data_IF_630870054614
#
_entry.id   IF_630870054614
#
_cell.length_a   1.000
_cell.length_b   1.000
_cell.length_c   1.000
_cell.angle_alpha   90.00
_cell.angle_beta   90.00
_cell.angle_gamma   90.00
#
_symmetry.space_group_name_H-M   'P 1'
#
loop_
_entity.id
_entity.type
_entity.pdbx_description
1 polymer ?
#
# COMPACT_ATOMS: atom_id res chain seq x y z
N UNK A 1 18.68 -11.04 3.22
CA UNK A 1 17.22 -10.98 2.47
C UNK A 1 17.18 -9.91 1.44
N UNK A 2 16.63 -10.29 0.53
CA UNK A 2 16.35 -9.70 -0.88
C UNK A 2 14.94 -9.95 -1.27
N UNK A 3 13.88 -8.73 -1.48
CA UNK A 3 12.53 -9.21 -1.75
C UNK A 3 12.87 -9.82 -2.84
N UNK A 4 11.55 -10.68 -3.20
CA UNK A 4 11.52 -10.69 -4.40
C UNK A 4 11.29 -9.99 -5.79
N UNK A 5 11.55 -10.69 -7.16
CA UNK A 5 11.03 -9.30 -7.74
C UNK A 5 9.08 -9.32 -7.87
N UNK A 6 8.84 -9.95 -7.82
CA UNK A 6 6.96 -9.45 -7.74
C UNK A 6 6.84 -8.65 -6.33
N UNK A 7 7.59 -8.64 -5.03
CA UNK A 7 7.33 -7.48 -3.68
C UNK A 7 7.95 -6.54 -4.72
N UNK A 8 9.28 -6.09 -4.80
CA UNK A 8 9.88 -5.11 -5.53
C UNK A 8 8.86 -4.50 -6.60
N UNK A 9 8.44 -5.22 -7.61
CA UNK A 9 7.24 -4.43 -8.60
C UNK A 9 6.38 -3.79 -7.68
N UNK A 10 5.25 -4.95 -6.95
CA UNK A 10 4.37 -4.47 -6.13
C UNK A 10 4.75 -2.96 -5.09
N UNK A 11 5.87 -2.87 -4.47
CA UNK A 11 6.32 -1.99 -3.82
C UNK A 11 6.28 -0.48 -3.95
N UNK A 12 7.15 -0.41 -5.63
CA UNK A 12 7.03 0.84 -6.60
C UNK A 12 5.78 0.99 -7.44
N UNK A 13 4.79 -0.15 -7.07
CA UNK A 13 3.15 0.11 -7.92
C UNK A 13 2.77 1.07 -6.59
N UNK A 14 2.90 1.00 -5.25
CA UNK A 14 2.32 1.63 -4.18
C UNK A 14 2.99 2.73 -3.80
N UNK A 15 4.46 2.53 -4.18
CA UNK A 15 4.88 4.11 -4.18
C UNK A 15 4.21 5.43 -5.28
N UNK A 16 4.49 5.05 -6.61
CA UNK A 16 3.78 5.20 -7.51
C UNK A 16 1.96 5.66 -7.02
N UNK A 17 1.42 5.12 -6.61
CA UNK A 17 0.14 5.06 -5.92
C UNK A 17 0.17 6.04 -5.03
N UNK A 18 1.02 5.83 -4.11
CA UNK A 18 0.83 7.25 -3.32
C UNK A 18 1.43 8.36 -4.04
N UNK A 19 2.49 8.79 -4.87
CA UNK A 19 2.43 9.74 -4.93
C UNK A 19 1.59 10.27 -5.71
N UNK A 20 0.65 9.60 -6.51
CA UNK A 20 -0.25 10.26 -7.29
C UNK A 20 -1.69 10.86 -7.00
N UNK A 21 -1.52 9.91 -5.66
CA UNK A 21 -3.18 9.87 -4.83
C UNK A 21 -3.13 10.57 -3.33
N UNK A 22 -1.52 10.77 -2.78
CA UNK A 22 -1.87 10.90 -1.36
C UNK A 22 -0.70 12.32 -1.42
N UNK A 23 -1.39 13.33 -1.74
CA UNK A 23 -0.86 14.76 -2.01
C UNK A 23 -0.80 14.87 -0.41
N UNK A 24 -0.16 16.28 -0.41
CA UNK A 24 0.15 16.55 0.86
C UNK A 24 -1.00 17.62 1.41
N UNK A 25 -2.12 17.91 1.00
CA UNK A 25 -3.15 18.16 1.19
C UNK A 25 -3.82 17.38 1.77
N UNK A 26 -4.24 16.07 0.52
CA UNK A 26 -4.87 14.92 1.15
C UNK A 26 -4.24 14.13 2.82
N UNK A 27 -2.91 14.42 2.74
CA UNK A 27 -2.25 14.34 4.05
C UNK A 27 -2.55 14.67 5.27
N UNK A 28 -2.59 16.24 5.38
CA UNK A 28 -2.91 16.62 6.07
C UNK A 28 -4.79 16.56 6.66
N UNK A 29 -5.43 16.10 5.40
CA UNK A 29 -6.92 16.20 5.84
C UNK A 29 -7.14 14.48 6.60
N UNK A 30 -6.08 13.32 6.16
CA UNK A 30 -6.17 12.59 6.58
C UNK A 30 -5.69 12.30 8.26
N UNK A 31 -4.52 13.08 8.32
CA UNK A 31 -3.95 13.93 10.09
C UNK A 31 -5.03 14.55 10.83
N UNK A 32 -5.61 15.43 10.38
CA UNK A 32 -6.66 16.12 10.91
C UNK A 32 -7.73 15.37 10.86
N UNK A 33 -8.34 14.00 10.50
CA UNK A 33 -9.28 13.33 11.13
C UNK A 33 -10.27 12.88 10.10
N UNK A 34 -10.08 13.40 9.04
CA UNK A 34 -10.93 13.14 7.71
C UNK A 34 -10.87 11.67 7.23
N UNK A 35 -11.92 10.68 7.91
CA UNK A 35 -11.75 9.37 7.56
C UNK A 35 -12.07 9.06 6.01
N UNK A 36 -13.13 9.98 5.25
CA UNK A 36 -13.44 9.63 3.76
C UNK A 36 -12.43 9.89 2.70
N UNK A 37 -11.41 10.65 3.31
CA UNK A 37 -9.96 10.62 1.95
C UNK A 37 -9.03 9.57 2.55
N UNK A 38 -8.86 8.92 3.48
CA UNK A 38 -8.21 7.59 4.39
C UNK A 38 -8.76 6.59 3.72
N UNK A 39 -10.33 6.59 3.78
CA UNK A 39 -11.06 5.01 3.36
C UNK A 39 -10.86 5.18 1.60
N UNK A 40 -10.53 6.04 0.93
CA UNK A 40 -10.21 5.98 -0.65
C UNK A 40 -8.75 5.63 -0.41
N UNK A 41 -7.95 5.93 0.40
CA UNK A 41 -6.28 5.37 -0.13
C UNK A 41 -6.25 4.35 0.23
N UNK A 42 -7.00 3.99 1.27
CA UNK A 42 -6.97 2.38 2.05
C UNK A 42 -7.31 1.72 0.84
N UNK A 43 -8.23 1.93 0.24
CA UNK A 43 -9.04 0.88 -1.20
C UNK A 43 -8.22 0.74 -1.81
N UNK A 44 -7.49 1.66 -2.55
CA UNK A 44 -7.14 1.50 -3.67
C UNK A 44 -5.90 0.73 -3.07
N UNK A 45 -5.03 0.61 -1.95
CA UNK A 45 -3.79 -0.31 -1.53
C UNK A 45 -4.31 -1.33 -1.02
N UNK A 46 -5.85 -1.80 -0.75
CA UNK A 46 -6.12 -3.10 -1.01
C UNK A 46 -6.52 -3.67 -2.76
N UNK A 47 -6.73 -3.01 -3.26
CA UNK A 47 -6.80 -2.75 -4.60
C UNK A 47 -5.76 -3.19 -5.61
N UNK A 48 -4.26 -2.72 -5.27
CA UNK A 48 -2.96 -2.99 -5.69
C UNK A 48 -2.87 -4.32 -4.54
N UNK A 49 -2.96 -5.20 -3.82
CA UNK A 49 -2.99 -6.31 -3.36
C UNK A 49 -2.16 -6.60 -2.10
N UNK A 50 -1.98 -5.33 -1.28
CA UNK A 50 -1.04 -5.44 -0.75
C UNK A 50 -1.09 -5.93 0.48
N UNK A 51 -2.75 -6.82 0.59
CA UNK A 51 -2.58 -7.22 1.67
C UNK A 51 -2.07 -8.97 1.11
N UNK A 52 -1.60 -8.91 0.29
CA UNK A 52 -0.70 -10.66 0.25
C UNK A 52 0.55 -10.52 0.43
N UNK A 53 1.06 -9.25 0.81
CA UNK A 53 2.65 -9.13 1.71
C UNK A 53 2.58 -9.30 3.32
N UNK A 54 1.04 -9.17 3.83
CA UNK A 54 0.91 -9.56 4.89
C UNK A 54 0.81 -11.34 5.70
N UNK A 55 0.60 -12.18 4.30
CA UNK A 55 0.51 -13.65 5.05
C UNK A 55 2.13 -13.89 4.96
N UNK A 56 1.93 -14.81 6.34
CA UNK A 56 3.41 -15.52 6.54
C UNK A 56 4.20 -16.45 5.58
N UNK A 57 5.07 -16.92 5.12
CA UNK A 57 5.60 -18.07 4.55
C UNK A 57 5.15 -19.48 4.33
N UNK A 58 4.85 -19.61 5.78
CA UNK A 58 4.41 -20.68 6.39
C UNK A 58 2.52 -20.82 5.83
N UNK A 59 1.70 -19.86 5.28
CA UNK A 59 0.78 -20.08 4.93
C UNK A 59 0.54 -19.88 3.15
N UNK A 60 1.82 -20.14 2.65
CA UNK A 60 1.71 -19.39 1.32
C UNK A 60 2.39 -18.26 0.84
N UNK A 61 2.25 -17.14 2.44
CA UNK A 61 2.99 -15.86 1.56
C UNK A 61 4.16 -15.47 1.03
N UNK A 62 4.49 -14.43 0.43
CA UNK A 62 5.48 -14.15 -0.68
C UNK A 62 7.16 -14.40 0.04
N UNK A 63 7.90 -14.89 -0.12
CA UNK A 63 9.45 -14.90 0.28
C UNK A 63 9.77 -13.93 0.47
N UNK A 64 10.69 -13.03 1.30
CA UNK A 64 11.65 -11.70 1.61
C UNK A 64 12.53 -12.46 1.40
#
# INVERSE_FOLDING_TARGET
>A
MVLSEEQQSLEDNIKKYLEDNASLDSIKEVAGGNSAKSADIHKGLLELGISGLMVPEEYGGPRA
#
